data_IF_406033938735
#
_entry.id   IF_406033938735
#
_cell.length_a   1.000
_cell.length_b   1.000
_cell.length_c   1.000
_cell.angle_alpha   90.00
_cell.angle_beta   90.00
_cell.angle_gamma   90.00
#
_symmetry.space_group_name_H-M   'P 1'
#
loop_
_entity.id
_entity.type
_entity.pdbx_description
1 polymer ?
#
# COMPACT_ATOMS: atom_id res chain seq x y z
N UNK A 1 -6.07 8.78 4.00
CA UNK A 1 -6.52 8.33 2.93
C UNK A 1 -5.39 7.04 3.12
N UNK A 2 -5.69 5.64 2.97
CA UNK A 2 -5.16 5.14 2.92
C UNK A 2 -4.74 4.40 1.65
N UNK A 3 -3.47 4.00 1.69
CA UNK A 3 -3.65 3.14 0.36
C UNK A 3 -2.93 2.13 0.39
N UNK A 4 -2.58 1.43 -0.96
CA UNK A 4 -2.90 -0.52 -1.18
C UNK A 4 -1.43 -0.34 -2.26
N UNK A 5 -1.08 -1.63 -1.87
CA UNK A 5 0.05 -2.31 -2.63
C UNK A 5 -0.65 -2.72 -4.22
N UNK A 6 -0.48 -2.45 -5.10
CA UNK A 6 -0.71 -3.12 -6.55
C UNK A 6 0.00 -4.89 -6.67
N UNK A 7 0.91 -5.05 -5.84
CA UNK A 7 1.46 -5.79 -5.93
C UNK A 7 0.87 -7.37 -5.08
N UNK A 8 0.16 -6.31 -3.64
CA UNK A 8 -0.37 -7.64 -2.79
C UNK A 8 -1.51 -7.26 -1.94
N UNK A 9 -1.57 -5.97 -1.82
CA UNK A 9 -3.11 -5.46 -1.70
C UNK A 9 -2.98 -5.16 -0.17
N UNK A 10 -2.21 -4.92 0.15
CA UNK A 10 -1.65 -4.40 1.72
C UNK A 10 -1.57 -3.32 1.67
N UNK A 11 -1.90 -2.93 2.62
CA UNK A 11 -1.80 -1.29 2.98
C UNK A 11 -0.03 -0.85 3.31
N UNK A 12 -0.11 0.14 2.51
CA UNK A 12 1.40 0.76 2.62
C UNK A 12 1.69 1.92 3.55
N UNK A 13 2.77 2.34 3.74
CA UNK A 13 2.76 3.53 4.58
C UNK A 13 3.35 5.08 3.91
N UNK A 14 2.63 5.81 4.50
CA UNK A 14 2.77 7.08 3.27
C UNK A 14 4.35 7.51 3.53
N UNK A 15 5.43 7.68 3.27
CA UNK A 15 6.85 8.54 3.61
C UNK A 15 6.53 9.60 3.17
N UNK A 16 6.65 10.72 3.55
CA UNK A 16 7.02 12.16 3.77
C UNK A 16 8.49 12.72 4.15
N UNK A 17 9.08 12.77 2.87
CA UNK A 17 10.35 13.16 2.95
C UNK A 17 10.79 14.70 1.98
N UNK A 18 11.06 15.26 2.55
CA UNK A 18 12.03 16.95 1.61
C UNK A 18 11.48 17.28 0.72
N UNK A 19 9.92 17.44 0.34
CA UNK A 19 9.26 18.11 -0.51
C UNK A 19 8.46 16.41 -1.66
N UNK A 20 8.48 15.12 -1.40
CA UNK A 20 8.38 14.11 -2.04
C UNK A 20 7.46 13.32 -1.10
N UNK A 21 6.36 12.90 -0.95
CA UNK A 21 5.62 11.90 -0.76
C UNK A 21 6.05 10.33 -1.18
N UNK A 22 6.25 9.54 -0.89
CA UNK A 22 6.21 8.22 -1.62
C UNK A 22 5.17 7.19 -0.65
N UNK A 23 5.43 5.99 -1.63
CA UNK A 23 4.70 4.85 -0.63
C UNK A 23 5.39 3.85 -0.49
N UNK A 24 5.36 3.06 0.91
CA UNK A 24 6.05 2.15 1.13
C UNK A 24 5.67 0.90 1.48
N UNK A 25 5.87 -0.30 0.94
CA UNK A 25 4.81 -1.65 1.05
C UNK A 25 5.68 -2.43 1.59
N UNK A 26 5.49 -2.46 3.67
CA UNK A 26 5.79 -3.13 4.54
C UNK A 26 5.84 -4.85 3.78
N UNK A 27 5.13 -5.66 3.52
CA UNK A 27 4.93 -6.52 3.20
C UNK A 27 5.80 -6.88 1.64
N UNK A 28 6.19 -6.56 0.92
CA UNK A 28 6.39 -6.62 -0.47
C UNK A 28 7.97 -6.12 0.14
N UNK A 29 8.09 -5.06 1.02
CA UNK A 29 9.24 -4.49 0.85
C UNK A 29 10.12 -3.71 0.10
N UNK A 30 9.52 -2.67 -0.23
CA UNK A 30 9.11 -2.54 -1.92
C UNK A 30 8.52 -1.50 -1.60
N UNK A 31 9.61 0.02 -2.25
CA UNK A 31 8.84 1.48 -2.22
C UNK A 31 7.98 1.26 -3.55
N UNK A 32 6.55 1.64 -3.51
CA UNK A 32 5.39 1.60 -4.53
C UNK A 32 5.54 3.37 -4.93
N UNK A 33 5.32 3.58 -6.54
CA UNK A 33 5.26 5.24 -6.79
C UNK A 33 3.62 5.32 -6.53
N UNK A 34 3.89 6.77 -6.45
CA UNK A 34 2.52 8.02 -5.91
C UNK A 34 1.22 7.36 -7.09
N UNK A 35 1.49 7.15 -8.45
CA UNK A 35 0.84 6.52 -9.66
C UNK A 35 0.22 5.26 -9.89
N UNK A 36 1.02 4.10 -9.55
CA UNK A 36 0.56 2.89 -8.88
C UNK A 36 -0.11 2.17 -8.01
N UNK A 37 0.21 2.77 -6.69
CA UNK A 37 -0.39 2.83 -5.31
C UNK A 37 -2.15 2.35 -5.87
N UNK A 38 -2.58 1.66 -5.35
CA UNK A 38 -4.36 1.46 -5.36
C UNK A 38 -5.06 2.95 -4.16
N UNK A 39 -5.91 3.60 -4.58
CA UNK A 39 -6.69 4.21 -3.45
C UNK A 39 -7.69 3.51 -2.42
N UNK A 40 -8.05 2.29 -3.27
CA UNK A 40 -8.98 1.03 -2.80
C UNK A 40 -8.14 -0.01 -2.12
N UNK A 41 -8.66 -0.52 -0.70
CA UNK A 41 -8.19 -2.55 -0.49
C UNK A 41 -8.55 -3.18 -1.97
N UNK A 42 -7.67 -3.56 -2.78
CA UNK A 42 -8.31 -5.20 -3.19
C UNK A 42 -9.29 -5.67 -2.26
N UNK A 43 -10.24 -6.24 -2.96
CA UNK A 43 -10.84 -6.89 -2.00
C UNK A 43 -10.28 -8.37 -2.19
N UNK A 44 -9.50 -8.94 -1.47
CA UNK A 44 -9.15 -10.55 -1.29
C UNK A 44 -10.51 -10.77 0.10
N UNK A 45 -10.83 -11.43 -1.02
CA UNK A 45 -11.92 -12.52 -0.66
C UNK A 45 -11.35 -13.74 0.27
N UNK A 46 -11.56 -13.62 1.67
CA UNK A 46 -11.60 -15.20 2.84
C UNK A 46 -10.51 -15.06 3.66
N UNK A 47 -11.24 -14.68 5.21
CA UNK A 47 -11.30 -16.02 6.30
C UNK A 47 -10.16 -16.16 7.05
N UNK A 48 -10.20 -15.92 8.35
CA UNK A 48 -11.28 -16.17 9.45
C UNK A 48 -11.14 -15.83 10.56
N UNK A 49 -11.80 -15.59 11.47
CA UNK A 49 -12.16 -14.97 12.79
C UNK A 49 -11.26 -16.64 13.43
N UNK A 50 -10.50 -15.89 14.20
CA UNK A 50 -10.45 -17.32 15.63
C UNK A 50 -10.89 -16.29 16.76
#
# INVERSE_FOLDING_TARGET
MTYYCPECGNAVECIRGCGSTGYFCNKCNKLISSKSVLTEKPVELKKEEN
#
